data_IF_605008226044
#
_entry.id   IF_605008226044
#
_cell.length_a   1.000
_cell.length_b   1.000
_cell.length_c   1.000
_cell.angle_alpha   90.00
_cell.angle_beta   90.00
_cell.angle_gamma   90.00
#
_symmetry.space_group_name_H-M   'P 1'
#
loop_
_entity.id
_entity.type
_entity.pdbx_description
1 polymer ?
#
# COMPACT_ATOMS: atom_id res chain seq x y z
N UNK A 1 -7.73 2.89 -16.37
CA UNK A 1 -8.95 2.40 -15.87
C UNK A 1 -7.99 1.83 -14.39
N UNK A 2 -7.19 0.50 -14.98
CA UNK A 2 -6.56 -0.45 -13.46
C UNK A 2 -6.06 0.31 -12.69
N UNK A 3 -5.17 1.30 -13.25
CA UNK A 3 -4.30 1.67 -12.49
C UNK A 3 -4.87 2.98 -11.42
N UNK A 4 -5.65 3.32 -12.06
CA UNK A 4 -6.36 4.56 -10.73
C UNK A 4 -7.56 3.96 -9.80
N UNK A 5 -8.03 2.83 -10.52
CA UNK A 5 -8.75 2.11 -9.36
C UNK A 5 -7.69 1.12 -8.00
N UNK A 6 -6.70 0.79 -8.21
CA UNK A 6 -5.54 0.17 -7.67
C UNK A 6 -4.87 1.26 -7.01
N UNK A 7 -4.56 2.86 -7.39
CA UNK A 7 -4.16 3.91 -6.18
C UNK A 7 -5.46 4.47 -5.37
N UNK A 8 -6.20 4.55 -5.77
CA UNK A 8 -7.45 4.63 -4.95
C UNK A 8 -7.85 3.40 -3.55
N UNK A 9 -7.45 2.26 -4.03
CA UNK A 9 -7.90 1.34 -2.77
C UNK A 9 -6.65 1.21 -1.71
N UNK A 10 -5.57 1.57 -2.69
CA UNK A 10 -4.17 2.01 -1.76
C UNK A 10 -4.33 3.32 -0.90
N UNK A 11 -4.60 4.22 -1.37
CA UNK A 11 -5.24 5.97 -0.41
C UNK A 11 -6.23 5.74 0.42
N UNK A 12 -6.67 4.52 0.58
CA UNK A 12 -7.71 4.29 1.16
C UNK A 12 -7.38 3.38 2.69
N UNK A 13 -6.47 2.46 2.08
CA UNK A 13 -6.24 1.36 2.63
C UNK A 13 -5.27 2.54 3.99
N UNK A 14 -4.43 3.52 3.30
CA UNK A 14 -3.32 4.14 4.12
C UNK A 14 -3.95 5.44 5.04
N UNK A 15 -5.09 5.60 3.93
CA UNK A 15 -5.36 7.53 4.59
C UNK A 15 -7.05 7.46 5.08
N UNK A 16 -7.60 6.28 4.53
CA UNK A 16 -9.66 5.99 4.79
C UNK A 16 -9.82 6.64 6.19
N UNK A 17 -9.37 6.33 7.11
CA UNK A 17 -9.45 6.61 8.43
C UNK A 17 -9.71 8.31 8.59
N UNK A 18 -8.97 8.81 7.59
CA UNK A 18 -9.05 10.33 8.27
C UNK A 18 -10.49 11.32 7.31
N UNK A 19 -11.32 9.94 6.50
CA UNK A 19 -12.36 10.75 5.87
C UNK A 19 -13.47 10.72 7.01
N UNK A 20 -14.51 11.63 6.60
CA UNK A 20 -15.43 11.52 7.55
C UNK A 20 -16.53 10.43 7.02
N UNK A 21 -17.01 10.01 8.11
CA UNK A 21 -17.69 8.91 7.96
C UNK A 21 -18.72 8.64 7.01
N UNK A 22 -19.29 9.42 6.50
CA UNK A 22 -20.18 9.85 4.95
C UNK A 22 -19.14 9.43 3.80
N UNK A 23 -17.79 10.30 3.54
CA UNK A 23 -16.70 10.10 2.89
C UNK A 23 -16.57 8.49 2.55
N UNK A 24 -16.41 8.38 3.95
CA UNK A 24 -15.71 6.58 4.40
C UNK A 24 -16.89 5.62 3.42
N UNK A 25 -17.89 6.09 3.62
CA UNK A 25 -18.86 4.99 3.42
C UNK A 25 -19.34 5.01 2.04
N UNK A 26 -19.27 6.08 1.25
CA UNK A 26 -19.63 6.31 -0.05
C UNK A 26 -18.29 5.96 -0.77
N UNK A 27 -17.03 5.94 -0.95
CA UNK A 27 -15.81 5.51 -1.11
C UNK A 27 -15.54 4.13 -0.97
N UNK A 28 -16.21 3.51 0.13
CA UNK A 28 -15.90 1.91 0.40
C UNK A 28 -17.46 0.97 -0.42
N UNK A 29 -18.53 2.02 -0.56
CA UNK A 29 -19.15 1.11 -1.36
C UNK A 29 -19.16 1.09 -2.81
N UNK A 30 -18.11 2.27 -3.29
CA UNK A 30 -17.92 2.46 -4.76
C UNK A 30 -16.93 1.67 -5.35
N UNK A 31 -15.85 1.90 -4.10
CA UNK A 31 -14.69 1.46 -4.54
C UNK A 31 -14.22 -0.40 -3.92
N UNK A 32 -14.79 -0.58 -3.04
CA UNK A 32 -14.49 -2.20 -2.47
C UNK A 32 -16.17 -3.09 -3.03
N UNK A 33 -16.90 -2.72 -3.07
CA UNK A 33 -18.58 -3.04 -2.85
C UNK A 33 -18.84 -3.18 -4.66
N UNK A 34 -18.58 -2.21 -5.39
CA UNK A 34 -18.16 -2.29 -6.97
C UNK A 34 -19.77 -1.45 -7.33
N UNK A 35 -20.91 -0.82 -6.34
CA UNK A 35 -21.60 -0.12 -6.03
C UNK A 35 -21.69 0.90 -7.43
N UNK A 36 -22.28 1.23 -7.99
CA UNK A 36 -22.53 2.24 -9.17
C UNK A 36 -22.88 3.63 -8.20
N UNK A 37 -22.73 4.70 -8.80
CA UNK A 37 -23.50 5.92 -8.44
C UNK A 37 -24.70 6.23 -8.15
N UNK A 38 -25.21 5.26 -9.05
CA UNK A 38 -27.04 5.47 -8.86
C UNK A 38 -27.51 4.62 -8.37
N UNK A 39 -26.89 3.67 -7.98
CA UNK A 39 -27.33 2.46 -6.37
C UNK A 39 -26.77 3.14 -5.28
N UNK A 40 -26.11 4.13 -5.46
CA UNK A 40 -25.60 4.60 -3.66
C UNK A 40 -26.58 5.64 -3.61
N UNK A 41 -27.04 6.53 -4.90
CA UNK A 41 -28.00 7.46 -4.89
C UNK A 41 -29.25 7.19 -4.47
N UNK A 42 -29.77 5.78 -4.66
CA UNK A 42 -31.07 5.32 -4.54
C UNK A 42 -30.89 4.80 -2.89
N UNK A 43 -29.99 4.52 -2.35
CA UNK A 43 -30.15 3.62 -0.87
C UNK A 43 -29.68 5.17 0.04
N UNK A 44 -29.54 6.29 -0.50
CA UNK A 44 -28.86 7.06 0.58
C UNK A 44 -30.52 8.61 0.01
N UNK A 45 -30.94 8.14 -1.01
CA UNK A 45 -31.88 9.09 -1.33
C UNK A 45 -31.62 10.45 -1.38
N UNK A 46 -30.74 10.64 -2.39
CA UNK A 46 -30.03 11.39 -3.09
C UNK A 46 -29.47 11.80 -4.39
N UNK A 47 -28.86 12.56 -5.04
CA UNK A 47 -28.90 12.80 -6.06
C UNK A 47 -27.49 11.92 -6.64
N UNK A 48 -27.35 11.10 -7.75
CA UNK A 48 -26.34 10.59 -8.25
C UNK A 48 -24.71 11.83 -8.32
N UNK A 49 -25.23 12.94 -8.86
CA UNK A 49 -24.09 14.29 -8.36
C UNK A 49 -23.55 14.12 -6.91
N UNK A 50 -24.76 14.28 -5.76
CA UNK A 50 -24.48 14.40 -4.66
C UNK A 50 -23.63 13.24 -4.37
N UNK A 51 -23.50 12.00 -4.63
CA UNK A 51 -22.88 11.10 -4.65
C UNK A 51 -21.16 10.93 -5.12
N UNK A 52 -20.84 11.51 -6.27
CA UNK A 52 -20.12 11.98 -7.13
C UNK A 52 -19.22 13.12 -6.48
N UNK A 53 -19.86 13.42 -5.94
CA UNK A 53 -19.20 15.33 -5.31
C UNK A 53 -18.47 14.65 -3.61
N UNK A 54 -19.15 14.05 -3.29
CA UNK A 54 -18.65 13.33 -1.87
C UNK A 54 -17.65 12.22 -2.41
N UNK A 55 -17.40 11.42 -3.06
CA UNK A 55 -16.26 10.43 -3.48
C UNK A 55 -15.23 11.34 -4.00
N UNK A 56 -15.14 12.12 -5.11
CA UNK A 56 -14.33 13.10 -5.79
C UNK A 56 -14.07 14.26 -4.55
N UNK A 57 -14.08 14.20 -3.71
CA UNK A 57 -13.95 14.88 -2.13
C UNK A 57 -12.95 14.37 -1.68
N UNK A 58 -13.55 13.09 -1.61
CA UNK A 58 -12.39 11.92 -0.97
C UNK A 58 -11.36 11.62 -0.92
N UNK A 59 -11.42 11.40 -3.08
CA UNK A 59 -10.23 11.02 -3.30
C UNK A 59 -9.20 12.65 -3.65
N UNK A 60 -9.34 13.47 -3.51
CA UNK A 60 -8.59 14.71 -3.50
C UNK A 60 -8.56 14.90 -2.28
N UNK A 61 -8.87 14.90 -1.18
CA UNK A 61 -8.60 14.59 0.12
C UNK A 61 -7.39 13.70 0.92
N UNK A 62 -7.53 12.05 0.67
CA UNK A 62 -6.70 11.27 -0.04
C UNK A 62 -5.43 11.82 -0.71
N UNK A 63 -5.39 12.04 -1.59
CA UNK A 63 -4.30 12.44 -2.73
C UNK A 63 -3.44 13.37 -2.02
N UNK A 64 -4.22 14.69 -1.26
CA UNK A 64 -3.27 16.06 -0.79
C UNK A 64 -2.68 15.25 0.50
N UNK A 65 -3.04 14.34 1.22
CA UNK A 65 -1.98 14.02 2.50
C UNK A 65 -1.11 13.02 1.82
N UNK A 66 -1.14 12.27 0.79
CA UNK A 66 0.01 11.59 -0.13
C UNK A 66 0.76 12.40 -0.56
N UNK A 67 0.41 13.49 -0.87
CA UNK A 67 1.18 14.69 -1.54
C UNK A 67 2.49 15.18 -0.13
N UNK A 68 1.53 15.91 0.58
CA UNK A 68 2.09 15.89 1.99
C UNK A 68 3.09 15.25 3.02
N UNK A 69 2.23 13.98 3.02
CA UNK A 69 3.19 12.95 3.71
C UNK A 69 4.15 12.08 2.83
N UNK A 70 4.07 11.55 1.66
CA UNK A 70 4.46 10.38 0.91
C UNK A 70 4.55 9.30 1.43
N UNK A 71 3.81 8.74 2.44
CA UNK A 71 4.20 7.50 3.08
C UNK A 71 3.91 6.60 2.18
N UNK A 72 2.93 6.31 1.29
CA UNK A 72 2.62 5.28 0.43
C UNK A 72 4.24 5.09 -0.25
N UNK A 73 4.51 6.28 -1.19
CA UNK A 73 5.82 6.45 -1.61
C UNK A 73 7.09 6.14 -1.05
N UNK A 74 6.99 6.12 0.03
CA UNK A 74 8.28 5.81 0.97
C UNK A 74 8.29 4.52 1.80
N UNK A 75 7.10 3.85 1.78
CA UNK A 75 6.63 2.44 1.91
C UNK A 75 6.68 1.66 0.67
N UNK A 76 6.83 2.21 -0.40
CA UNK A 76 6.74 1.33 -1.79
C UNK A 76 8.80 1.39 -2.01
N UNK A 77 8.95 2.26 -1.41
CA UNK A 77 10.82 2.68 -1.74
C UNK A 77 11.11 1.92 -1.02
N UNK A 78 11.08 1.59 0.38
CA UNK A 78 11.37 0.88 1.55
C UNK A 78 10.99 -0.48 1.08
N UNK A 79 10.17 -1.27 0.57
CA UNK A 79 9.91 -2.46 0.11
C UNK A 79 11.05 -2.67 -0.76
N UNK A 80 11.33 -1.56 -1.95
CA UNK A 80 12.44 -2.56 -2.67
C UNK A 80 13.59 -2.03 -2.14
N UNK A 81 13.94 -1.62 -1.37
CA UNK A 81 15.60 -1.65 -0.81
C UNK A 81 15.51 -2.63 0.10
N UNK A 82 14.17 -3.15 1.11
CA UNK A 82 14.61 -4.54 1.61
C UNK A 82 14.47 -5.67 0.71
N UNK A 83 14.15 -5.65 -0.77
CA UNK A 83 14.51 -6.86 -1.37
C UNK A 83 15.92 -6.88 -2.22
N UNK A 84 16.47 -5.91 -1.99
CA UNK A 84 17.88 -5.65 -2.54
C UNK A 84 18.66 -6.11 -1.32
N UNK A 85 18.18 -5.95 -0.49
CA UNK A 85 18.82 -6.46 1.23
C UNK A 85 19.08 -7.79 1.01
N UNK A 86 18.01 -8.56 1.21
CA UNK A 86 17.56 -9.89 0.71
C UNK A 86 18.60 -10.40 -0.19
N UNK A 87 18.43 -9.69 -1.69
CA UNK A 87 19.38 -10.29 -2.82
C UNK A 87 20.78 -10.25 -2.38
N UNK A 88 21.02 -9.27 -1.74
CA UNK A 88 22.71 -8.66 -0.84
C UNK A 88 22.84 -10.32 -0.05
N UNK A 89 22.39 -10.46 0.66
CA UNK A 89 21.90 -11.26 1.56
C UNK A 89 22.52 -12.78 0.99
N UNK A 90 21.36 -13.28 0.07
CA UNK A 90 21.53 -14.53 -0.60
C UNK A 90 22.89 -14.55 -1.30
N UNK A 91 23.26 -13.31 -1.95
CA UNK A 91 24.83 -13.54 -2.53
C UNK A 91 25.77 -13.50 -1.79
N UNK A 92 25.90 -13.12 -0.48
CA UNK A 92 26.94 -13.35 0.31
C UNK A 92 26.91 -14.50 0.96
N UNK A 93 26.03 -15.44 0.80
CA UNK A 93 25.66 -16.30 1.49
C UNK A 93 25.87 -17.54 0.90
N UNK A 94 25.85 -17.45 -1.10
CA UNK A 94 26.57 -18.22 -2.09
C UNK A 94 27.88 -18.03 -2.04
N UNK A 95 28.52 -17.04 -1.76
CA UNK A 95 29.73 -16.78 -2.54
C UNK A 95 30.57 -17.04 -0.71
N UNK A 96 29.78 -17.28 0.46
CA UNK A 96 30.56 -17.96 1.50
C UNK A 96 30.83 -19.60 1.24
N UNK A 97 29.65 -20.31 0.93
CA UNK A 97 29.72 -21.39 0.91
C UNK A 97 30.48 -21.82 -0.25
N UNK A 98 30.66 -21.08 -1.32
CA UNK A 98 31.56 -21.29 -2.72
C UNK A 98 32.89 -21.07 -2.41
N UNK A 99 33.58 -20.20 -1.30
CA UNK A 99 35.09 -19.92 -1.27
C UNK A 99 35.35 -19.66 0.30
N UNK A 100 34.55 -19.34 1.05
CA UNK A 100 35.50 -19.02 2.63
C UNK A 100 34.70 -19.83 3.13
N UNK A 101 34.09 -20.70 3.45
CA UNK A 101 32.83 -21.94 4.27
C UNK A 101 33.60 -21.30 5.66
N UNK A 102 33.03 -19.94 6.19
CA UNK A 102 32.93 -19.39 7.55
C UNK A 102 31.79 -19.17 8.17
N UNK A 103 31.98 -20.10 9.62
CA UNK A 103 30.77 -20.38 10.07
C UNK A 103 29.82 -19.11 10.44
N UNK A 104 30.19 -17.98 10.70
CA UNK A 104 30.09 -16.72 11.42
C UNK A 104 29.37 -16.09 10.00
N UNK A 105 29.85 -15.62 9.06
CA UNK A 105 29.79 -15.31 8.33
C UNK A 105 28.45 -16.45 7.42
N UNK A 106 28.31 -16.99 7.45
CA UNK A 106 26.85 -18.03 7.44
C UNK A 106 25.79 -17.44 8.00
N UNK A 107 26.11 -17.27 9.44
CA UNK A 107 25.13 -17.15 10.81
C UNK A 107 24.63 -15.39 10.57
N UNK A 108 25.37 -14.93 10.31
CA UNK A 108 25.40 -13.53 10.10
C UNK A 108 24.03 -13.30 8.83
N UNK A 109 24.61 -13.36 7.32
CA UNK A 109 24.18 -14.03 6.13
C UNK A 109 22.44 -14.62 6.23
N UNK A 110 22.79 -15.62 6.92
CA UNK A 110 21.02 -16.37 7.69
C UNK A 110 20.19 -15.27 8.31
N UNK A 111 20.51 -14.76 9.00
CA UNK A 111 19.86 -13.53 10.21
C UNK A 111 19.70 -12.29 9.28
N UNK A 112 20.29 -11.91 8.50
CA UNK A 112 20.04 -10.63 7.77
C UNK A 112 19.05 -10.95 7.08
N UNK A 113 18.86 -12.31 6.52
CA UNK A 113 17.88 -12.63 5.26
C UNK A 113 16.93 -12.85 6.37
N UNK A 114 16.75 -13.22 7.37
CA UNK A 114 15.44 -13.35 7.89
C UNK A 114 14.74 -12.37 8.31
N UNK A 115 15.73 -11.62 8.84
CA UNK A 115 15.16 -9.43 9.08
C UNK A 115 14.68 -9.05 7.89
N UNK A 116 14.72 -9.23 6.88
CA UNK A 116 14.46 -8.69 5.72
C UNK A 116 13.33 -9.48 5.09
N UNK A 117 13.10 -10.97 5.07
CA UNK A 117 12.00 -11.35 5.08
C UNK A 117 11.07 -11.18 6.01
N UNK A 118 11.31 -11.09 7.08
CA UNK A 118 10.05 -10.44 8.22
C UNK A 118 9.74 -9.27 7.75
N UNK A 119 10.76 -8.55 7.18
CA UNK A 119 10.31 -6.53 7.40
C UNK A 119 9.51 -6.29 6.02
N UNK A 120 10.00 -7.51 4.85
CA UNK A 120 9.02 -7.53 3.69
C UNK A 120 7.42 -7.76 3.80
N UNK A 121 7.26 -8.68 4.84
CA UNK A 121 6.31 -9.83 5.20
C UNK A 121 5.02 -8.44 6.00
N UNK A 122 5.46 -7.82 7.13
CA UNK A 122 5.09 -6.48 7.62
C UNK A 122 4.13 -5.30 6.39
#
# INVERSE_FOLDING_TARGET
MKNQAYRMALLFDFYGDLLTDRQKEFYDLYYNEDLSLAEIAENYGITRQGVRDVIVRAEAYLTEIEDKTGLIRRFHTMQAQLKEVEGCAHRLLELNAARFEDDELEALGKQLQGLAETLIQE
#
